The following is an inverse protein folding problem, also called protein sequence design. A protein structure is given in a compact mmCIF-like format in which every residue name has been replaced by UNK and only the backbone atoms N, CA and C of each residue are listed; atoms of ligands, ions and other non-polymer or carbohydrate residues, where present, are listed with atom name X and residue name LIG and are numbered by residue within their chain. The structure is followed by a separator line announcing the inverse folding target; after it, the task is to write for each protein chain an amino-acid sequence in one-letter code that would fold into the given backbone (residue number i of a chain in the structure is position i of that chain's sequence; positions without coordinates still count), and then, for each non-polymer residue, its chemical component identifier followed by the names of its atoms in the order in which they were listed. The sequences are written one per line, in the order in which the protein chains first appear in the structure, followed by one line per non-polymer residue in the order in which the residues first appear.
data_IF_557952962036
#
_entry.id   IF_557952962036
#
_cell.length_a   1.000
_cell.length_b   1.000
_cell.length_c   1.000
_cell.angle_alpha   90.00
_cell.angle_beta   90.00
_cell.angle_gamma   90.00
#
_symmetry.space_group_name_H-M   'P 1'
#
loop_
_entity.id
_entity.type
_entity.pdbx_description
1 polymer ?
#
# COMPACT_ATOMS: atom_id res chain seq x y z
N UNK A 1 19.87 12.26 -8.50
CA UNK A 1 18.48 12.46 -8.30
C UNK A 1 17.42 10.78 -7.51
N UNK A 2 17.67 10.02 -8.37
CA UNK A 2 16.64 8.61 -8.11
C UNK A 2 17.23 7.96 -6.31
N UNK A 3 18.85 7.54 -6.46
CA UNK A 3 18.92 6.85 -5.17
C UNK A 3 18.67 7.73 -3.75
N UNK A 4 18.63 9.33 -4.03
CA UNK A 4 18.15 9.90 -2.50
C UNK A 4 16.67 9.43 -2.16
N UNK A 5 15.73 9.36 -3.48
CA UNK A 5 14.29 9.75 -3.38
C UNK A 5 14.03 8.27 -2.57
N UNK A 6 14.49 6.95 -3.39
CA UNK A 6 14.72 5.62 -2.87
C UNK A 6 15.15 5.44 -1.61
N UNK A 7 16.22 5.92 -1.14
CA UNK A 7 16.71 5.83 -0.08
C UNK A 7 15.86 6.19 1.55
N UNK A 8 14.63 7.28 1.19
CA UNK A 8 13.75 7.76 1.59
C UNK A 8 12.89 6.97 1.61
N UNK A 9 12.14 6.67 0.44
CA UNK A 9 11.27 5.15 0.53
C UNK A 9 11.48 3.76 1.05
N UNK A 10 12.64 3.37 1.34
CA UNK A 10 13.27 2.38 2.08
C UNK A 10 13.46 2.85 3.60
N UNK A 11 13.81 4.15 4.26
CA UNK A 11 13.90 4.39 5.06
C UNK A 11 12.77 4.45 5.97
N UNK A 12 11.45 4.25 4.96
CA UNK A 12 10.32 4.54 5.53
C UNK A 12 9.34 3.29 5.39
N UNK A 13 10.03 1.96 5.07
CA UNK A 13 9.92 0.68 4.47
C UNK A 13 8.43 1.06 3.82
N UNK A 14 8.47 1.85 2.52
CA UNK A 14 7.80 1.59 1.79
C UNK A 14 7.32 0.44 0.69
N UNK A 15 6.58 0.14 0.46
CA UNK A 15 6.02 -1.00 -0.55
C UNK A 15 4.86 -0.51 -1.38
N UNK A 16 5.45 -0.60 -2.83
CA UNK A 16 4.11 -0.47 -3.85
C UNK A 16 3.51 0.81 -4.26
N UNK A 17 4.45 1.71 -3.79
CA UNK A 17 5.01 3.22 -4.27
C UNK A 17 5.54 3.17 -5.15
N UNK A 18 5.18 4.93 -5.96
CA UNK A 18 5.88 5.13 -6.74
C UNK A 18 5.83 6.83 -6.53
N UNK A 19 7.56 7.28 -6.44
CA UNK A 19 7.20 8.94 -6.17
C UNK A 19 8.05 9.74 -7.20
N UNK A 20 7.48 10.72 -7.62
CA UNK A 20 8.22 11.79 -8.89
C UNK A 20 8.44 12.90 -8.33
N UNK A 21 9.51 13.47 -8.21
CA UNK A 21 9.75 14.49 -7.66
C UNK A 21 10.57 15.74 -9.23
N UNK A 22 9.89 16.84 -9.64
CA UNK A 22 9.81 17.30 -10.48
C UNK A 22 10.36 18.78 -10.02
N UNK A 23 11.45 19.15 -11.00
CA UNK A 23 12.46 20.34 -10.65
C UNK A 23 12.63 21.05 -11.91
N UNK A 24 12.06 22.26 -11.50
CA UNK A 24 12.88 23.61 -12.57
C UNK A 24 14.17 23.94 -12.04
N UNK A 25 14.77 24.53 -13.02
CA UNK A 25 16.31 24.87 -12.75
C UNK A 25 16.11 26.67 -12.33
N UNK A 26 16.68 27.04 -11.81
CA UNK A 26 16.46 28.25 -10.94
C UNK A 26 17.64 29.33 -11.37
N UNK A 27 18.33 28.84 -12.39
CA UNK A 27 19.78 29.60 -12.69
C UNK A 27 20.84 29.51 -11.89
N UNK A 28 20.92 28.87 -10.93
CA UNK A 28 22.33 28.40 -10.10
C UNK A 28 22.24 27.03 -9.50
N UNK A 29 23.44 26.20 -10.28
CA UNK A 29 23.78 24.92 -9.77
C UNK A 29 24.05 24.49 -8.22
N UNK A 30 23.29 23.52 -7.18
CA UNK A 30 23.46 23.29 -6.39
C UNK A 30 24.15 22.41 -5.99
N UNK A 31 25.21 21.28 -6.86
CA UNK A 31 26.07 20.45 -6.52
C UNK A 31 25.52 19.13 -6.57
N UNK A 32 26.41 18.22 -6.04
CA UNK A 32 26.16 16.86 -5.86
C UNK A 32 24.85 16.74 -4.44
N UNK A 33 25.91 17.81 -3.53
CA UNK A 33 25.06 17.26 -2.14
C UNK A 33 24.03 18.04 -2.10
N UNK A 34 23.93 19.45 -2.60
CA UNK A 34 22.40 19.87 -2.90
C UNK A 34 21.27 19.24 -3.38
N UNK A 35 21.24 18.83 -4.63
CA UNK A 35 20.84 18.03 -5.28
C UNK A 35 20.31 17.28 -4.46
N UNK A 36 21.45 16.16 -3.89
CA UNK A 36 21.11 15.06 -2.61
C UNK A 36 19.74 15.43 -1.83
N UNK A 37 20.13 16.62 -0.91
CA UNK A 37 18.94 16.74 0.27
C UNK A 37 18.02 17.73 -0.59
N UNK A 38 17.96 18.21 -1.99
CA UNK A 38 16.81 18.58 -2.18
C UNK A 38 15.67 17.69 -2.61
N UNK A 39 16.27 16.68 -3.19
CA UNK A 39 15.54 15.57 -3.50
C UNK A 39 14.80 14.80 -2.25
N UNK A 40 15.29 14.44 -1.36
CA UNK A 40 15.30 13.50 -0.28
C UNK A 40 14.23 13.92 0.77
N UNK A 41 14.56 15.82 0.81
CA UNK A 41 13.42 16.55 1.61
C UNK A 41 12.43 16.45 1.07
N UNK A 42 12.32 16.49 -0.24
CA UNK A 42 11.19 16.46 -0.95
C UNK A 42 10.21 15.56 -1.30
N UNK A 43 10.53 14.12 -0.75
CA UNK A 43 10.33 13.17 -0.90
C UNK A 43 9.78 12.87 0.80
N UNK A 44 10.96 13.10 1.96
CA UNK A 44 10.30 12.80 3.28
C UNK A 44 9.12 13.57 3.50
N UNK A 45 9.04 14.92 3.26
CA UNK A 45 7.77 16.21 3.93
C UNK A 45 6.85 15.66 3.20
N UNK A 46 6.48 15.42 2.02
CA UNK A 46 5.71 14.47 0.92
C UNK A 46 5.23 13.10 2.10
N UNK A 47 6.07 12.22 2.31
CA UNK A 47 5.39 11.16 3.17
C UNK A 47 4.83 11.22 4.25
N UNK A 48 5.54 12.37 4.92
CA UNK A 48 4.95 12.68 6.15
C UNK A 48 4.00 13.40 6.46
N UNK A 49 3.23 14.22 5.21
CA UNK A 49 2.49 14.84 5.13
C UNK A 49 0.82 14.13 4.85
N UNK A 50 1.42 12.74 3.96
CA UNK A 50 0.52 11.84 3.64
C UNK A 50 0.34 10.90 4.54
N UNK A 51 1.27 10.98 5.65
CA UNK A 51 0.68 9.26 6.34
C UNK A 51 1.19 7.95 5.48
N UNK A 52 1.34 7.00 6.41
CA UNK A 52 1.62 5.92 5.93
C UNK A 52 0.20 4.82 6.78
N UNK A 53 0.03 4.04 5.74
CA UNK A 53 -0.79 2.95 5.68
C UNK A 53 -0.19 1.72 5.87
N UNK A 54 -0.74 0.48 6.50
CA UNK A 54 -0.38 -0.76 7.19
C UNK A 54 -1.07 -1.25 5.83
N UNK A 55 0.32 -2.03 5.02
CA UNK A 55 -0.11 -3.35 4.06
C UNK A 55 -0.30 -4.33 4.64
N UNK A 56 -1.64 -5.21 5.04
CA UNK A 56 -1.74 -6.95 5.32
C UNK A 56 -1.63 -7.87 4.22
N UNK A 57 -0.31 -9.12 4.63
CA UNK A 57 -0.83 -9.71 3.50
C UNK A 57 -2.46 -10.71 3.97
N UNK A 58 -3.22 -10.47 3.03
CA UNK A 58 -4.54 -11.25 3.07
C UNK A 58 -4.26 -12.79 2.36
N UNK A 59 -4.89 -13.77 2.94
CA UNK A 59 -4.74 -14.88 2.57
C UNK A 59 -6.55 -15.38 2.00
N UNK A 60 -6.70 -15.60 0.48
CA UNK A 60 -7.80 -16.10 0.09
C UNK A 60 -8.05 -17.92 0.24
N UNK A 61 -9.35 -17.58 0.96
CA UNK A 61 -9.56 -19.23 1.22
C UNK A 61 -10.71 -19.61 0.38
N UNK A 62 -10.96 -20.53 -0.37
CA UNK A 62 -12.12 -21.25 -1.45
C UNK A 62 -12.84 -22.36 -0.36
N UNK A 63 -14.08 -22.19 0.19
CA UNK A 63 -14.89 -23.50 0.78
C UNK A 63 -15.69 -23.86 0.16
N UNK A 64 -16.45 -25.04 0.38
CA UNK A 64 -17.83 -26.06 0.14
C UNK A 64 -17.82 -26.59 0.83
N UNK A 65 -19.29 -25.71 1.24
CA UNK A 65 -20.58 -26.11 2.25
C UNK A 65 -21.93 -26.37 1.96
N UNK A 66 -22.59 -27.10 2.59
CA UNK A 66 -23.63 -27.48 2.13
C UNK A 66 -24.58 -26.06 2.71
N UNK A 67 -25.50 -25.51 2.03
CA UNK A 67 -26.53 -24.42 1.96
C UNK A 67 -27.15 -24.15 3.46
N UNK A 68 -27.63 -25.55 4.38
CA UNK A 68 -27.79 -25.30 5.50
C UNK A 68 -26.53 -24.77 6.67
N UNK A 69 -25.59 -24.19 6.05
CA UNK A 69 -24.12 -24.10 6.86
C UNK A 69 -24.14 -22.47 6.66
N UNK A 70 -24.23 -22.23 5.29
CA UNK A 70 -24.29 -21.00 4.79
C UNK A 70 -24.63 -19.80 5.61
N UNK A 71 -25.93 -19.72 5.68
CA UNK A 71 -26.50 -18.43 6.95
C UNK A 71 -25.20 -18.32 7.79
N UNK A 72 -25.16 -19.26 8.72
CA UNK A 72 -24.29 -19.55 10.10
C UNK A 72 -22.74 -18.97 9.60
N UNK A 73 -22.30 -20.04 8.59
CA UNK A 73 -20.84 -19.02 8.08
C UNK A 73 -20.49 -17.64 7.83
N UNK A 74 -21.99 -16.87 7.18
CA UNK A 74 -21.98 -15.72 6.50
C UNK A 74 -22.50 -14.59 7.96
N UNK A 75 -23.05 -15.22 8.40
CA UNK A 75 -23.14 -14.13 10.02
C UNK A 75 -21.82 -14.25 10.84
N UNK A 76 -20.76 -15.43 10.45
CA UNK A 76 -19.59 -15.74 11.54
C UNK A 76 -18.52 -14.97 10.99
N UNK A 77 -18.60 -14.81 9.81
CA UNK A 77 -17.68 -13.92 8.79
C UNK A 77 -17.82 -12.79 9.26
N UNK A 78 -19.18 -12.03 9.00
CA UNK A 78 -19.55 -10.71 9.05
C UNK A 78 -18.68 -10.26 10.42
N UNK A 79 -19.53 -10.61 11.65
CA UNK A 79 -19.16 -9.98 12.90
C UNK A 79 -17.64 -10.27 13.26
N UNK A 80 -16.70 -11.34 12.64
CA UNK A 80 -15.41 -11.60 12.26
C UNK A 80 -14.79 -10.00 11.66
N UNK A 81 -15.77 -9.13 11.11
CA UNK A 81 -15.10 -8.50 9.74
C UNK A 81 -14.16 -9.38 8.74
N UNK A 82 -14.56 -10.63 7.88
CA UNK A 82 -13.97 -10.89 7.05
C UNK A 82 -14.75 -11.10 5.80
N UNK A 83 -14.08 -10.43 4.91
CA UNK A 83 -15.22 -9.98 3.72
C UNK A 83 -15.10 -11.59 2.71
N UNK A 84 -16.28 -11.24 2.15
CA UNK A 84 -16.50 -12.89 1.18
C UNK A 84 -16.36 -11.67 -0.11
N UNK A 85 -15.61 -12.54 -0.78
CA UNK A 85 -15.07 -11.90 -1.98
C UNK A 85 -15.99 -12.50 -3.39
N UNK A 86 -16.31 -13.31 -3.71
CA UNK A 86 -17.14 -14.22 -4.01
C UNK A 86 -17.92 -15.65 -3.44
N UNK A 87 -19.19 -15.92 -3.98
CA UNK A 87 -19.79 -16.61 -3.59
C UNK A 87 -20.80 -17.28 -4.94
N UNK A 88 -20.33 -18.99 -5.20
CA UNK A 88 -20.98 -19.72 -6.11
C UNK A 88 -21.74 -20.66 -5.40
N UNK A 89 -23.40 -20.50 -6.15
CA UNK A 89 -24.29 -21.27 -6.24
C UNK A 89 -24.57 -22.36 -6.89
N UNK A 90 -23.97 -23.97 -6.35
CA UNK A 90 -23.87 -25.06 -7.04
C UNK A 90 -25.20 -25.97 -6.19
N UNK A 91 -24.56 -27.16 -6.46
CA UNK A 91 -25.49 -28.31 -5.22
C UNK A 91 -25.01 -27.80 -3.59
N UNK A 92 -23.83 -27.40 -3.88
CA UNK A 92 -23.30 -26.98 -2.79
C UNK A 92 -22.71 -25.18 -2.66
N UNK A 93 -22.10 -24.73 -1.70
CA UNK A 93 -22.21 -23.23 -2.11
C UNK A 93 -21.24 -23.21 -1.72
#
# INVERSE_FOLDING_TARGET
AGVPILEVLKKNELHNVLAVVTRYFGGIKLGAGGLIRAYSNATSTTIDQLGIVKLINKQQLTLTIDYNQFDKLKYFLENEAIPIEDTQYTDQI
#
